data_IF_065103151183
#
_entry.id   IF_065103151183
#
_cell.length_a   1.000
_cell.length_b   1.000
_cell.length_c   1.000
_cell.angle_alpha   90.00
_cell.angle_beta   90.00
_cell.angle_gamma   90.00
#
_symmetry.space_group_name_H-M   'P 1'
#
loop_
_entity.id
_entity.type
_entity.pdbx_description
1 polymer ?
#
# COMPACT_ATOMS: atom_id res chain seq x y z
N UNK A 1 2.68 9.93 10.14
CA UNK A 1 3.28 10.82 9.18
C UNK A 1 4.43 10.40 7.76
N UNK A 2 4.46 10.46 6.73
CA UNK A 2 4.68 10.05 5.72
C UNK A 2 5.95 11.03 5.11
N UNK A 3 7.28 10.20 5.92
CA UNK A 3 8.69 11.14 5.10
C UNK A 3 8.98 10.67 4.18
N UNK A 4 9.94 11.25 3.71
CA UNK A 4 11.00 11.15 2.50
C UNK A 4 12.54 11.46 2.87
N UNK A 5 12.99 10.62 3.73
CA UNK A 5 14.23 10.69 4.50
C UNK A 5 15.41 9.40 3.71
N UNK A 6 14.47 8.87 3.47
CA UNK A 6 15.27 7.06 2.65
C UNK A 6 15.50 6.19 4.20
N UNK A 7 15.10 7.10 5.26
CA UNK A 7 16.19 5.91 6.51
C UNK A 7 15.03 5.68 7.51
N UNK A 8 14.16 6.48 7.74
CA UNK A 8 13.13 5.85 9.05
C UNK A 8 11.92 4.69 8.52
N UNK A 9 12.39 3.58 9.34
CA UNK A 9 11.75 2.59 9.07
C UNK A 9 9.98 3.14 10.09
N UNK A 10 9.15 2.11 9.63
CA UNK A 10 8.27 1.66 10.39
C UNK A 10 8.04 1.94 12.22
N UNK A 11 7.64 3.34 12.38
CA UNK A 11 7.39 3.94 13.46
C UNK A 11 6.41 4.29 14.07
N UNK A 12 6.01 3.47 15.70
CA UNK A 12 4.55 3.06 15.85
C UNK A 12 4.33 3.87 17.36
N UNK A 13 3.82 5.02 17.01
CA UNK A 13 3.21 5.71 18.43
C UNK A 13 1.90 5.70 18.60
N UNK A 14 1.55 5.00 19.35
CA UNK A 14 0.22 3.45 20.16
C UNK A 14 -0.41 4.94 21.03
N UNK A 15 0.28 5.93 21.77
CA UNK A 15 -0.47 7.30 22.20
C UNK A 15 -1.14 7.92 21.41
N UNK A 16 -0.53 8.57 20.69
CA UNK A 16 -0.70 9.38 19.28
C UNK A 16 -1.64 9.02 18.52
N UNK A 17 -1.93 7.77 18.20
CA UNK A 17 -2.31 6.92 17.11
C UNK A 17 -1.55 7.33 15.52
N UNK A 18 -0.55 7.83 15.91
CA UNK A 18 0.30 7.81 14.68
C UNK A 18 1.76 6.69 14.07
N UNK A 19 0.98 6.77 12.62
CA UNK A 19 2.38 5.81 12.26
C UNK A 19 3.29 6.75 11.18
N UNK A 20 4.31 6.56 11.74
CA UNK A 20 5.68 7.07 10.57
C UNK A 20 6.09 6.22 10.40
N UNK A 21 6.62 6.09 9.11
CA UNK A 21 7.29 5.65 7.69
C UNK A 21 7.73 6.90 6.58
N UNK A 22 9.01 5.96 6.46
CA UNK A 22 8.99 6.25 4.54
C UNK A 22 8.75 6.08 4.02
N UNK A 23 8.63 7.00 2.88
CA UNK A 23 7.94 7.53 1.56
C UNK A 23 8.54 5.92 0.95
N UNK A 24 9.76 5.89 0.11
CA UNK A 24 10.77 5.07 -0.03
C UNK A 24 10.41 3.40 0.25
N UNK A 25 10.50 3.13 1.56
CA UNK A 25 10.24 1.97 2.45
C UNK A 25 8.53 1.36 2.40
N UNK A 26 7.52 2.18 2.35
CA UNK A 26 6.05 1.98 1.86
C UNK A 26 5.93 1.68 0.75
N UNK A 27 6.64 2.51 -0.52
CA UNK A 27 6.81 2.30 -2.02
C UNK A 27 7.22 0.76 -2.59
N UNK A 28 8.39 0.19 -2.14
CA UNK A 28 9.10 -0.86 -2.21
C UNK A 28 8.25 -2.10 -1.52
N UNK A 29 7.93 -1.81 -0.41
CA UNK A 29 6.85 -3.11 -0.16
C UNK A 29 5.57 -3.14 -0.86
N UNK A 30 5.24 -2.17 -0.99
CA UNK A 30 3.67 -2.11 -1.71
C UNK A 30 4.15 -2.38 -2.90
N UNK A 31 5.16 -2.32 -3.93
CA UNK A 31 5.67 -2.69 -5.07
C UNK A 31 5.90 -4.21 -4.82
N UNK A 32 6.43 -5.02 -4.01
CA UNK A 32 6.53 -6.18 -3.84
C UNK A 32 5.38 -7.13 -3.75
N UNK A 33 4.23 -6.53 -3.63
CA UNK A 33 2.81 -7.35 -3.43
C UNK A 33 2.57 -7.38 -4.79
N UNK A 34 2.26 -6.09 -5.53
CA UNK A 34 2.47 -6.34 -6.88
C UNK A 34 3.50 -7.15 -7.70
N UNK A 35 4.22 -7.50 -7.35
CA UNK A 35 5.48 -8.65 -7.70
C UNK A 35 4.71 -10.02 -7.48
N UNK A 36 4.28 -9.99 -6.24
CA UNK A 36 4.22 -11.62 -6.07
C UNK A 36 2.69 -11.89 -6.07
N UNK A 37 2.05 -11.03 -6.91
CA UNK A 37 0.48 -11.56 -7.46
C UNK A 37 -0.25 -10.68 -6.50
N UNK A 38 -0.14 -10.48 -5.05
CA UNK A 38 -1.01 -10.47 -3.81
C UNK A 38 -2.11 -9.32 -3.50
N UNK A 39 -1.74 -7.90 -4.97
CA UNK A 39 -2.18 -6.89 -5.18
C UNK A 39 -3.51 -7.25 -6.39
N UNK A 40 -4.57 -7.13 -5.83
CA UNK A 40 -5.65 -7.09 -6.93
C UNK A 40 -6.03 -5.59 -7.82
N UNK A 41 -6.49 -5.43 -8.62
CA UNK A 41 -6.66 -4.89 -9.55
C UNK A 41 -7.94 -5.18 -9.97
N UNK A 42 -9.06 -3.69 -9.79
CA UNK A 42 -10.38 -4.25 -10.85
C UNK A 42 -10.10 -4.00 -12.17
N UNK A 43 -11.14 -5.20 -12.83
CA UNK A 43 -10.77 -5.91 -14.21
C UNK A 43 -11.42 -4.63 -15.43
N UNK A 44 -11.94 -3.52 -14.89
CA UNK A 44 -12.15 -1.89 -15.65
C UNK A 44 -10.72 -1.40 -15.33
N UNK A 45 -10.26 -1.58 -14.88
CA UNK A 45 -9.26 -0.56 -14.28
C UNK A 45 -8.33 0.48 -15.11
N UNK A 46 -8.31 0.22 -16.77
CA UNK A 46 -8.21 0.77 -17.69
C UNK A 46 -9.37 2.15 -18.45
N UNK A 47 -10.29 2.12 -17.40
CA UNK A 47 -11.44 3.37 -17.36
C UNK A 47 -11.33 3.86 -16.23
N UNK A 48 -10.80 3.58 -15.36
CA UNK A 48 -11.08 4.42 -13.96
C UNK A 48 -9.83 5.58 -14.36
N UNK A 49 -10.75 6.60 -13.73
CA UNK A 49 -9.65 8.06 -13.98
C UNK A 49 -9.61 8.55 -15.28
N UNK A 50 -10.82 8.30 -16.48
CA UNK A 50 -10.59 8.47 -17.74
C UNK A 50 -9.49 7.49 -18.46
N UNK A 51 -8.80 6.86 -17.86
CA UNK A 51 -7.62 5.56 -18.17
C UNK A 51 -6.42 6.11 -17.62
N UNK A 52 -6.19 7.39 -16.97
CA UNK A 52 -5.36 7.36 -15.53
C UNK A 52 -4.70 6.60 -14.89
N UNK A 53 -5.92 5.78 -14.31
CA UNK A 53 -5.18 4.40 -13.54
C UNK A 53 -4.01 4.43 -13.74
N UNK A 54 -3.27 3.89 -14.76
CA UNK A 54 -1.96 2.61 -14.85
C UNK A 54 -1.13 3.90 -15.15
N UNK A 55 -1.12 5.24 -15.36
CA UNK A 55 -0.15 6.03 -15.56
C UNK A 55 0.05 6.91 -14.15
N UNK A 56 -1.19 7.25 -13.53
CA UNK A 56 -0.77 7.54 -12.06
C UNK A 56 -0.38 6.52 -10.99
N UNK A 57 -0.45 5.23 -11.32
CA UNK A 57 -0.13 4.17 -11.02
C UNK A 57 1.82 3.95 -10.57
N UNK A 58 2.18 4.62 -12.31
CA UNK A 58 3.84 4.82 -12.32
C UNK A 58 4.34 5.58 -12.48
N UNK A 59 3.78 6.81 -11.67
CA UNK A 59 4.10 8.42 -12.14
C UNK A 59 5.34 8.48 -10.86
N UNK A 60 5.32 7.56 -9.53
CA UNK A 60 6.15 8.14 -8.53
C UNK A 60 7.34 7.12 -9.53
N UNK A 61 8.78 7.79 -9.63
CA UNK A 61 10.18 7.88 -10.27
C UNK A 61 10.98 6.90 -8.88
N UNK A 62 11.13 6.05 -9.29
CA UNK A 62 12.48 5.72 -8.73
C UNK A 62 14.31 6.26 -8.52
N UNK A 63 14.57 7.62 -8.06
CA UNK A 63 15.95 7.81 -8.76
C UNK A 63 17.23 7.48 -7.63
N UNK A 64 18.45 7.78 -8.17
CA UNK A 64 19.43 7.19 -7.29
C UNK A 64 20.13 8.60 -6.97
N UNK A 65 20.17 8.80 -5.51
CA UNK A 65 20.55 9.92 -4.52
C UNK A 65 22.19 9.53 -4.23
N UNK A 66 22.86 10.92 -4.07
CA UNK A 66 24.30 10.79 -3.83
C UNK A 66 24.48 12.17 -3.28
N UNK A 67 23.42 12.64 -2.74
CA UNK A 67 23.57 14.06 -1.99
C UNK A 67 24.68 13.58 -0.90
N UNK A 68 24.49 12.88 0.24
CA UNK A 68 25.03 12.71 1.15
C UNK A 68 26.59 11.90 1.03
N UNK A 69 26.90 11.44 -0.12
CA UNK A 69 27.96 11.08 -0.39
C UNK A 69 28.11 9.52 -0.37
N UNK A 70 26.46 8.93 0.32
CA UNK A 70 26.30 7.88 0.27
C UNK A 70 25.15 7.26 -1.31
N UNK A 71 25.07 6.53 -1.81
CA UNK A 71 24.25 5.84 -2.89
C UNK A 71 22.95 5.54 -1.99
N UNK A 72 22.02 6.03 -2.07
CA UNK A 72 20.67 6.00 -1.89
C UNK A 72 19.74 5.41 -2.81
N UNK A 73 18.69 4.67 -2.93
CA UNK A 73 17.36 5.14 -3.76
C UNK A 73 16.10 5.60 -3.42
N UNK A 74 15.80 6.79 -3.96
CA UNK A 74 14.37 7.11 -3.44
C UNK A 74 13.23 7.34 -4.35
N UNK A 75 11.94 6.97 -4.00
CA UNK A 75 10.96 7.54 -4.69
C UNK A 75 10.54 9.13 -4.50
N UNK A 76 10.70 9.54 -6.00
CA UNK A 76 10.60 11.03 -5.93
C UNK A 76 9.09 11.30 -6.57
N UNK A 77 8.28 12.30 -6.38
CA UNK A 77 6.90 12.85 -6.94
C UNK A 77 7.66 13.27 -8.64
N UNK A 78 6.70 13.42 -9.15
CA UNK A 78 6.92 13.35 -10.61
C UNK A 78 5.88 14.64 -10.98
N UNK A 79 4.53 15.26 -10.45
CA UNK A 79 3.64 15.45 -10.49
C UNK A 79 2.30 15.42 -9.62
N UNK A 80 1.46 15.73 -10.09
CA UNK A 80 0.01 16.26 -9.41
C UNK A 80 -0.92 14.61 -9.37
N UNK A 81 -0.23 13.96 -10.34
CA UNK A 81 -0.97 12.30 -10.66
C UNK A 81 -0.56 11.38 -9.62
N UNK A 82 -0.46 11.37 -8.44
CA UNK A 82 0.54 10.12 -7.96
C UNK A 82 -0.42 9.57 -7.42
N UNK A 83 -2.05 9.77 -6.97
CA UNK A 83 -2.55 9.38 -5.83
C UNK A 83 -2.97 8.19 -5.78
N UNK A 84 -3.44 7.18 -6.99
CA UNK A 84 -3.46 5.56 -6.95
C UNK A 84 -1.59 5.17 -6.17
N UNK A 85 -1.02 5.54 -6.35
CA UNK A 85 0.31 4.85 -6.42
C UNK A 85 0.62 4.90 -4.66
N UNK A 86 0.26 6.40 -4.35
CA UNK A 86 0.10 6.30 -2.81
C UNK A 86 -0.93 5.79 -2.03
N UNK A 87 -2.15 6.09 -2.12
CA UNK A 87 -2.76 4.60 -1.94
C UNK A 87 -2.70 3.74 -1.59
N UNK A 88 -2.00 2.85 -2.50
CA UNK A 88 -1.81 1.78 -2.76
C UNK A 88 -0.63 1.34 -1.66
N UNK A 89 0.03 1.85 -1.44
CA UNK A 89 1.01 2.07 -0.09
C UNK A 89 0.90 2.36 0.97
N UNK A 90 -0.21 3.23 1.26
CA UNK A 90 -1.14 3.36 2.21
C UNK A 90 -2.00 1.80 2.55
N UNK A 91 -2.18 1.37 1.79
CA UNK A 91 -3.35 -0.02 1.87
C UNK A 91 -2.43 -0.78 2.12
N UNK A 92 -1.60 -1.14 1.86
CA UNK A 92 -0.29 -1.89 2.61
C UNK A 92 0.38 -1.54 4.17
N UNK A 93 0.12 -1.05 4.27
CA UNK A 93 0.53 -0.31 5.85
C UNK A 93 -0.93 -0.75 6.23
N UNK A 94 -2.08 -0.13 5.86
CA UNK A 94 -2.87 -0.99 6.40
C UNK A 94 -2.69 -2.70 6.72
N UNK A 95 -2.69 -3.17 6.01
CA UNK A 95 -2.92 -4.87 6.00
C UNK A 95 -1.99 -5.03 6.84
N UNK A 96 -0.38 -4.61 6.93
CA UNK A 96 0.83 -4.99 7.62
C UNK A 96 0.61 -4.55 8.71
N UNK A 97 -0.53 -3.16 9.60
CA UNK A 97 -1.42 -3.28 10.53
C UNK A 97 -1.70 -4.09 11.23
N UNK A 98 -3.02 -4.79 10.68
CA UNK A 98 -3.66 -5.48 10.80
C UNK A 98 -3.12 -6.81 11.07
N UNK A 99 -2.18 -7.54 10.45
CA UNK A 99 -1.42 -8.66 10.41
C UNK A 99 -0.59 -8.91 11.90
N UNK A 100 -0.06 -7.41 11.88
CA UNK A 100 0.82 -7.45 13.25
C UNK A 100 -0.17 -7.35 14.71
N UNK A 101 -1.10 -6.36 14.75
CA UNK A 101 -2.03 -6.45 15.96
C UNK A 101 -3.98 -7.03 15.15
N UNK A 102 -3.65 -8.29 15.06
CA UNK A 102 -5.10 -9.10 15.07
C UNK A 102 -6.04 -8.33 15.79
N UNK A 103 -7.11 -7.84 15.56
CA UNK A 103 -8.20 -8.04 16.04
C UNK A 103 -8.79 -8.63 17.50
N UNK A 104 -8.64 -7.91 18.64
CA UNK A 104 -8.64 -8.57 19.70
C UNK A 104 -10.09 -9.67 19.64
N UNK A 105 -10.55 -10.59 19.64
CA UNK A 105 -12.19 -11.64 19.80
C UNK A 105 -12.26 -11.39 18.48
N UNK A 106 -12.40 -12.55 17.62
CA UNK A 106 -13.72 -13.20 16.73
C UNK A 106 -14.35 -12.42 15.54
N UNK A 107 -13.62 -13.35 14.78
CA UNK A 107 -14.11 -12.78 13.33
C UNK A 107 -13.11 -12.23 12.36
N UNK A 108 -12.28 -13.19 12.00
CA UNK A 108 -11.18 -12.58 10.85
C UNK A 108 -11.61 -11.89 9.77
N UNK A 109 -11.40 -10.83 9.80
CA UNK A 109 -10.86 -10.61 8.02
C UNK A 109 -10.24 -11.95 7.66
N UNK A 110 -11.15 -12.85 7.11
CA UNK A 110 -9.99 -13.75 6.41
C UNK A 110 -9.94 -13.53 4.88
N UNK A 111 -9.26 -13.14 4.13
CA UNK A 111 -8.89 -13.37 3.05
C UNK A 111 -9.67 -14.80 2.74
N UNK A 112 -10.80 -14.43 2.27
CA UNK A 112 -11.80 -15.61 2.03
C UNK A 112 -10.98 -16.70 1.24
N UNK A 113 -10.99 -18.17 2.01
CA UNK A 113 -10.31 -18.95 0.94
C UNK A 113 -10.47 -18.70 -0.75
N UNK A 114 -9.23 -18.72 -1.52
CA UNK A 114 -9.74 -18.28 -2.70
C UNK A 114 -10.46 -19.38 -3.79
N UNK A 115 -11.94 -18.81 -3.79
CA UNK A 115 -13.03 -20.14 -4.43
C UNK A 115 -12.49 -20.57 -5.87
N UNK A 116 -12.69 -21.24 -6.04
CA UNK A 116 -12.34 -22.09 -7.31
C UNK A 116 -12.30 -21.51 -8.82
N UNK A 117 -13.11 -20.20 -8.18
CA UNK A 117 -13.67 -19.76 -9.68
C UNK A 117 -12.86 -18.09 -9.78
N UNK A 118 -11.94 -17.23 -8.69
CA UNK A 118 -11.05 -16.59 -8.68
C UNK A 118 -11.80 -14.98 -9.19
N UNK A 119 -12.56 -15.11 -8.43
CA UNK A 119 -13.72 -13.76 -9.22
C UNK A 119 -13.86 -12.58 -8.33
N UNK A 120 -14.58 -13.09 -6.66
CA UNK A 120 -14.42 -12.69 -5.51
C UNK A 120 -13.81 -12.88 -4.50
N UNK A 121 -13.18 -12.01 -3.97
CA UNK A 121 -12.49 -11.87 -2.42
C UNK A 121 -13.65 -10.76 -1.98
N UNK A 122 -14.49 -10.98 -1.36
CA UNK A 122 -15.78 -10.43 -0.53
C UNK A 122 -15.56 -9.47 0.65
N UNK A 123 -14.76 -8.28 -0.06
CA UNK A 123 -14.36 -6.86 0.77
C UNK A 123 -16.38 -6.61 1.53
N UNK A 124 -16.14 -7.20 2.80
CA UNK A 124 -17.01 -6.84 2.52
C UNK A 124 -18.32 -7.72 3.67
N UNK A 125 -18.11 -9.04 4.09
CA UNK A 125 -19.22 -9.62 5.35
C UNK A 125 -19.06 -8.98 6.76
N UNK A 126 -19.90 -7.76 6.70
CA UNK A 126 -20.51 -8.15 8.24
C UNK A 126 -20.58 -9.27 8.94
N UNK A 127 -20.32 -9.42 9.86
CA UNK A 127 -20.47 -10.74 10.86
C UNK A 127 -21.55 -9.76 12.01
N UNK A 128 -22.94 -9.37 11.42
CA UNK A 128 -23.57 -9.31 12.48
C UNK A 128 -25.23 -9.99 12.25
N UNK A 129 -25.61 -11.07 13.11
CA UNK A 129 -26.74 -11.24 13.15
C UNK A 129 -26.95 -11.16 14.77
N UNK A 130 -28.18 -10.41 14.94
CA UNK A 130 -28.97 -10.63 16.71
C UNK A 130 -29.07 -11.63 17.01
#
# INVERSE_FOLDING_TARGET
MYQNDGLTMLIWDLHNRLITVDRTFALNAAYEEIRNGLWWIPAVAREIDNGDFYAQMKAPTRIRDVADGQVRYRWVETGPLEHYRHTQAFDYLGADIARRNPPAAGGGMACGDRGADGFLADYGRHFGSW
#
